data_IF_267679271287
#
_entry.id   IF_267679271287
#
_cell.length_a   1.000
_cell.length_b   1.000
_cell.length_c   1.000
_cell.angle_alpha   90.00
_cell.angle_beta   90.00
_cell.angle_gamma   90.00
#
_symmetry.space_group_name_H-M   'P 1'
#
loop_
_entity.id
_entity.type
_entity.pdbx_description
1 polymer ?
#
# COMPACT_ATOMS: atom_id res chain seq x y z
N UNK A 1 31.95 24.79 -5.69
CA UNK A 1 30.91 24.24 -4.28
C UNK A 1 29.24 24.68 -4.46
N UNK A 2 28.61 24.79 -5.32
CA UNK A 2 27.27 24.85 -5.22
C UNK A 2 26.72 23.73 -5.71
N UNK A 3 27.52 22.92 -6.77
CA UNK A 3 26.76 21.85 -7.30
C UNK A 3 26.84 20.48 -6.45
N UNK A 4 27.40 19.99 -5.93
CA UNK A 4 27.28 19.56 -4.30
C UNK A 4 26.72 19.41 -3.56
N UNK A 5 25.95 20.83 -3.24
CA UNK A 5 25.34 21.00 -1.98
C UNK A 5 23.48 21.04 -2.55
N UNK A 6 23.09 20.78 -3.74
CA UNK A 6 22.22 20.89 -4.69
C UNK A 6 21.46 19.58 -4.60
N UNK A 7 22.57 18.73 -4.80
CA UNK A 7 22.82 17.18 -5.31
C UNK A 7 22.35 16.20 -3.50
N UNK A 8 22.94 17.02 -2.66
CA UNK A 8 23.04 16.74 -1.22
C UNK A 8 21.12 16.61 -1.03
N UNK A 9 20.94 18.30 -1.25
CA UNK A 9 19.47 18.77 -0.70
C UNK A 9 18.48 17.61 -1.46
N UNK A 10 18.35 17.14 -2.93
CA UNK A 10 17.87 16.44 -4.02
C UNK A 10 17.58 15.35 -3.20
N UNK A 11 18.69 14.18 -2.58
CA UNK A 11 18.95 13.00 -2.18
C UNK A 11 18.12 13.25 -0.79
N UNK A 12 17.96 14.42 0.13
CA UNK A 12 17.64 14.33 1.29
C UNK A 12 16.08 14.23 0.72
N UNK A 13 15.43 14.88 0.09
CA UNK A 13 13.62 15.38 -0.10
C UNK A 13 13.52 13.42 -0.54
N UNK A 14 13.81 12.86 -1.30
CA UNK A 14 13.86 11.63 -2.07
C UNK A 14 13.70 10.91 -0.85
N UNK A 15 14.69 10.51 -0.26
CA UNK A 15 14.70 9.76 1.44
C UNK A 15 13.52 9.83 2.04
N UNK A 16 13.10 11.72 2.33
CA UNK A 16 12.21 11.84 3.41
C UNK A 16 11.01 11.83 2.81
N UNK A 17 10.58 11.55 0.96
CA UNK A 17 9.54 11.32 0.57
C UNK A 17 9.06 9.72 0.41
N UNK A 18 10.20 8.80 0.46
CA UNK A 18 10.33 7.57 0.67
C UNK A 18 9.98 6.66 2.14
N UNK A 19 10.59 7.59 2.72
CA UNK A 19 10.43 7.12 4.44
C UNK A 19 8.94 7.42 4.64
N UNK A 20 8.40 8.52 4.13
CA UNK A 20 6.85 8.71 4.17
C UNK A 20 5.84 7.87 3.91
N UNK A 21 6.18 7.39 2.68
CA UNK A 21 5.23 6.66 2.31
C UNK A 21 5.37 5.23 2.43
N UNK A 22 6.62 5.33 2.89
CA UNK A 22 6.58 3.65 3.68
C UNK A 22 6.10 3.24 4.90
N UNK A 23 5.95 4.69 5.76
CA UNK A 23 5.39 4.72 7.45
C UNK A 23 3.77 4.68 6.95
N UNK A 24 3.28 5.60 5.48
CA UNK A 24 1.91 5.40 5.56
C UNK A 24 1.27 4.20 4.93
N UNK A 25 2.24 3.52 4.09
CA UNK A 25 1.71 2.12 3.65
C UNK A 25 2.05 1.17 4.95
N UNK A 26 2.68 0.98 5.61
CA UNK A 26 2.78 -0.03 6.89
C UNK A 26 1.22 0.22 7.90
N UNK A 27 1.22 1.65 8.00
CA UNK A 27 -0.16 1.82 9.13
C UNK A 27 -1.46 1.78 8.29
N UNK A 28 -1.15 1.96 7.01
CA UNK A 28 -2.63 1.52 6.07
C UNK A 28 -2.65 -0.20 6.61
N UNK A 29 -1.33 -1.02 5.88
CA UNK A 29 -1.75 -2.30 6.32
C UNK A 29 -1.98 -2.66 7.60
N UNK A 30 -1.30 -1.81 8.85
CA UNK A 30 -1.97 -2.51 10.32
C UNK A 30 -3.65 -2.04 10.42
N UNK A 31 -4.09 -0.90 9.89
CA UNK A 31 -5.27 -0.67 9.78
C UNK A 31 -6.30 -1.30 9.10
N UNK A 32 -5.96 -1.80 8.15
CA UNK A 32 -6.84 -2.60 7.40
C UNK A 32 -7.38 -3.93 8.13
N UNK A 33 -5.91 -4.56 8.64
CA UNK A 33 -6.27 -5.71 9.47
C UNK A 33 -7.09 -5.45 11.12
N UNK A 34 -6.91 -4.36 11.61
CA UNK A 34 -7.81 -3.82 12.67
C UNK A 34 -8.76 -3.61 12.64
N UNK A 35 -9.33 -2.99 11.36
CA UNK A 35 -10.96 -2.47 10.51
C UNK A 35 -11.55 -4.54 10.57
N UNK A 36 -10.77 -5.33 9.40
CA UNK A 36 -11.05 -6.60 9.09
C UNK A 36 -11.57 -7.10 10.45
N UNK A 37 -10.55 -7.48 11.41
CA UNK A 37 -10.86 -7.45 12.70
C UNK A 37 -12.11 -7.48 13.42
N UNK A 38 -12.41 -5.68 13.48
CA UNK A 38 -13.90 -5.49 14.07
C UNK A 38 -14.83 -5.52 13.20
N UNK A 39 -14.72 -5.99 11.63
CA UNK A 39 -15.86 -5.73 10.78
C UNK A 39 -16.67 -7.31 11.33
N UNK A 40 -15.48 -8.09 11.25
CA UNK A 40 -15.71 -9.56 11.76
C UNK A 40 -16.43 -10.22 12.71
N UNK A 41 -15.45 -9.30 13.66
CA UNK A 41 -16.75 -9.72 15.10
C UNK A 41 -18.33 -8.69 14.83
N UNK A 42 -18.30 -8.11 14.47
CA UNK A 42 -19.57 -6.99 14.42
C UNK A 42 -20.50 -8.04 12.57
N UNK A 43 -20.47 -9.13 12.32
CA UNK A 43 -21.04 -9.45 10.96
C UNK A 43 -22.58 -9.19 11.40
N UNK A 44 -23.09 -9.26 12.27
CA UNK A 44 -24.67 -9.68 12.85
C UNK A 44 -24.94 -8.20 12.33
N UNK A 45 -24.44 -7.13 12.55
CA UNK A 45 -25.01 -5.72 12.12
C UNK A 45 -24.76 -5.70 10.96
N UNK A 46 -23.92 -5.89 9.94
CA UNK A 46 -24.13 -6.38 8.32
C UNK A 46 -25.31 -7.22 7.60
N UNK A 47 -25.63 -7.94 8.84
CA UNK A 47 -26.89 -8.59 8.16
C UNK A 47 -28.27 -8.02 8.69
N UNK A 48 -28.19 -7.27 9.80
CA UNK A 48 -29.83 -7.33 10.75
C UNK A 48 -29.98 -5.26 10.43
N UNK A 49 -29.09 -4.86 9.69
CA UNK A 49 -29.28 -3.13 10.02
C UNK A 49 -27.78 -2.65 8.82
N UNK A 50 -28.52 -2.23 7.45
CA UNK A 50 -27.16 -1.92 7.07
C UNK A 50 -26.91 -0.70 7.05
N UNK A 51 -28.03 0.68 7.61
CA UNK A 51 -27.61 1.58 8.22
C UNK A 51 -26.77 1.90 9.19
N UNK A 52 -26.97 0.83 10.03
CA UNK A 52 -26.12 0.79 11.08
C UNK A 52 -24.71 0.22 10.98
N UNK A 53 -24.86 -0.41 9.67
CA UNK A 53 -23.02 -0.95 9.39
C UNK A 53 -22.68 -0.07 8.76
N UNK A 54 -23.63 1.33 8.06
CA UNK A 54 -22.64 2.16 7.34
C UNK A 54 -22.25 3.11 8.17
N UNK A 55 -22.66 3.24 9.36
CA UNK A 55 -22.42 4.37 9.93
C UNK A 55 -21.50 3.57 11.06
N UNK A 56 -21.22 2.35 11.24
CA UNK A 56 -20.09 1.93 11.99
C UNK A 56 -18.73 1.80 11.17
N UNK A 57 -18.93 1.52 10.20
CA UNK A 57 -18.13 1.73 8.74
C UNK A 57 -17.54 2.96 8.82
N UNK A 58 -18.41 4.14 8.87
CA UNK A 58 -17.96 5.73 8.94
C UNK A 58 -17.39 5.51 9.78
N UNK A 59 -17.36 5.05 11.00
CA UNK A 59 -16.49 5.36 12.27
C UNK A 59 -15.31 4.71 12.71
N UNK A 60 -14.93 3.37 11.82
CA UNK A 60 -13.69 2.97 11.69
C UNK A 60 -12.78 3.85 10.63
N UNK A 61 -13.18 4.38 9.40
CA UNK A 61 -12.78 5.39 8.72
C UNK A 61 -11.71 6.34 9.59
N UNK A 62 -13.18 7.24 10.31
CA UNK A 62 -12.81 8.72 11.34
C UNK A 62 -11.75 8.13 12.51
N UNK A 63 -11.77 7.18 12.77
CA UNK A 63 -10.75 7.07 14.07
C UNK A 63 -9.07 6.80 13.18
N UNK A 64 -9.58 6.26 12.34
CA UNK A 64 -8.07 5.58 11.50
C UNK A 64 -7.60 6.67 10.77
N UNK A 65 -8.46 8.15 10.51
CA UNK A 65 -8.01 8.56 9.47
C UNK A 65 -7.59 8.29 8.20
N UNK A 66 -8.47 7.71 7.52
CA UNK A 66 -8.53 6.99 6.41
C UNK A 66 -9.50 8.26 5.24
N UNK A 67 -9.44 8.17 4.16
CA UNK A 67 -9.80 8.62 2.87
C UNK A 67 -11.68 8.03 2.93
N UNK A 68 -11.18 6.94 2.41
CA UNK A 68 -12.03 5.88 1.90
C UNK A 68 -12.42 4.09 2.62
N UNK A 69 -13.21 3.98 2.79
CA UNK A 69 -13.80 2.05 3.02
C UNK A 69 -14.42 1.63 2.25
N UNK A 70 -14.23 0.66 1.44
CA UNK A 70 -15.24 0.16 0.40
C UNK A 70 -14.86 -1.40 0.98
N UNK A 71 -16.63 -1.72 1.19
CA UNK A 71 -16.71 -3.06 0.90
C UNK A 71 -17.26 -3.41 -0.29
N UNK A 72 -16.63 -4.79 -1.12
CA UNK A 72 -16.54 -5.00 -2.59
C UNK A 72 -16.27 -6.44 -2.96
N UNK A 73 -17.42 -7.08 -3.56
CA UNK A 73 -17.06 -8.69 -4.06
C UNK A 73 -15.67 -9.39 -4.50
N UNK A 74 -16.18 -10.17 -4.68
CA UNK A 74 -14.46 -11.02 -5.59
C UNK A 74 -14.83 -10.65 -6.92
N UNK A 75 -15.74 -9.80 -7.64
CA UNK A 75 -15.71 -9.37 -8.87
C UNK A 75 -15.06 -7.59 -8.89
N UNK A 76 -15.09 -7.24 -7.65
CA UNK A 76 -14.37 -5.71 -7.30
C UNK A 76 -15.98 -4.41 -7.55
N UNK A 77 -17.15 -5.58 -7.88
CA UNK A 77 -18.36 -4.28 -7.43
C UNK A 77 -18.32 -3.96 -6.02
N UNK A 78 -18.72 -2.78 -6.04
CA UNK A 78 -18.91 -1.78 -4.60
C UNK A 78 -20.48 -2.44 -3.99
N UNK A 79 -20.02 -3.36 -2.80
CA UNK A 79 -21.20 -3.04 -2.35
C UNK A 79 -21.64 -2.07 -1.00
N UNK A 80 -20.56 -1.48 -0.48
CA UNK A 80 -20.70 -0.61 0.64
C UNK A 80 -19.42 0.43 0.35
N UNK A 81 -19.93 1.91 0.28
CA UNK A 81 -18.74 3.01 0.88
C UNK A 81 -18.91 3.59 2.06
N UNK A 82 -17.95 4.31 2.49
CA UNK A 82 -17.99 5.54 3.36
C UNK A 82 -18.12 6.66 3.01
N UNK A 83 -17.64 6.78 1.95
CA UNK A 83 -17.68 8.04 1.08
C UNK A 83 -18.68 8.04 -0.53
N UNK A 84 -19.94 8.29 -0.13
CA UNK A 84 -20.57 8.34 -1.34
C UNK A 84 -20.82 9.37 -2.79
N UNK A 85 -20.11 10.17 -2.14
CA UNK A 85 -19.44 11.62 -3.16
C UNK A 85 -18.72 11.98 -3.77
N UNK A 86 -17.64 11.39 -2.34
CA UNK A 86 -16.16 12.45 -2.68
C UNK A 86 -15.19 11.69 -3.34
N UNK A 87 -14.78 10.35 -3.35
CA UNK A 87 -13.91 9.85 -4.02
C UNK A 87 -14.41 8.97 -4.87
N UNK A 88 -13.93 9.26 -6.06
CA UNK A 88 -14.29 8.17 -6.97
C UNK A 88 -14.08 6.56 -6.64
N UNK A 89 -14.98 5.68 -6.45
CA UNK A 89 -14.24 3.98 -6.71
C UNK A 89 -13.47 3.80 -8.12
N UNK A 90 -12.45 3.22 -7.81
CA UNK A 90 -11.92 2.42 -8.91
C UNK A 90 -11.55 1.28 -7.95
N UNK A 91 -11.89 0.26 -8.93
CA UNK A 91 -11.61 -1.16 -8.59
C UNK A 91 -10.44 -1.96 -8.34
N UNK A 92 -10.08 -2.59 -7.40
CA UNK A 92 -8.79 -2.83 -7.48
C UNK A 92 -8.58 -3.82 -9.11
N UNK A 93 -7.64 -4.41 -9.51
CA UNK A 93 -7.34 -5.15 -10.66
C UNK A 93 -7.70 -6.16 -10.48
N UNK A 94 -8.13 -7.37 -11.54
CA UNK A 94 -8.29 -8.92 -11.54
C UNK A 94 -7.30 -9.87 -10.62
N UNK A 95 -6.09 -9.71 -11.22
CA UNK A 95 -5.18 -9.93 -10.43
C UNK A 95 -4.46 -9.45 -8.73
N UNK A 96 -5.10 -8.53 -8.73
CA UNK A 96 -4.78 -7.81 -6.90
C UNK A 96 -6.31 -8.65 -6.13
N UNK A 97 -7.37 -9.06 -7.09
CA UNK A 97 -8.39 -9.75 -6.27
C UNK A 97 -8.17 -11.33 -6.17
N UNK A 98 -7.89 -11.80 -7.11
CA UNK A 98 -7.00 -13.16 -7.38
C UNK A 98 -5.48 -13.48 -6.17
N UNK A 99 -4.80 -12.71 -5.49
CA UNK A 99 -3.64 -12.85 -4.72
C UNK A 99 -4.44 -12.37 -3.48
N UNK A 100 -5.69 -11.53 -3.09
CA UNK A 100 -6.35 -12.24 -1.52
C UNK A 100 -7.23 -12.89 -1.22
N UNK A 101 -7.30 -13.62 -2.92
CA UNK A 101 -8.76 -14.72 -2.76
C UNK A 101 -8.34 -15.87 -1.41
N UNK A 102 -6.88 -16.12 -1.93
CA UNK A 102 -6.15 -17.47 -1.15
C UNK A 102 -4.94 -16.96 0.19
N UNK A 103 -5.30 -15.97 0.31
CA UNK A 103 -4.20 -15.37 1.37
C UNK A 103 -4.83 -14.30 2.31
N UNK A 104 -4.98 -14.70 3.35
CA UNK A 104 -5.40 -13.73 4.85
C UNK A 104 -5.05 -12.31 5.11
N UNK A 105 -3.58 -12.38 4.06
CA UNK A 105 -2.59 -11.46 4.31
C UNK A 105 -3.28 -10.48 3.69
N UNK A 106 -3.32 -8.78 4.36
CA UNK A 106 -3.29 -7.63 3.32
C UNK A 106 -2.62 -7.66 1.87
N UNK A 107 -3.32 -7.19 1.12
CA UNK A 107 -2.21 -6.51 -0.07
C UNK A 107 -2.18 -5.29 -0.18
N UNK A 108 -0.80 -4.78 0.08
CA UNK A 108 -0.32 -3.10 -0.45
C UNK A 108 -0.80 -2.75 -1.71
N UNK A 109 -1.48 -1.69 -1.88
CA UNK A 109 -1.50 -1.43 -3.33
C UNK A 109 -0.79 -0.07 -3.06
N UNK A 110 -0.27 0.74 -3.66
CA UNK A 110 0.26 1.80 -3.60
C UNK A 110 0.17 2.98 -4.99
N UNK A 111 -0.30 3.52 -5.53
CA UNK A 111 -0.24 4.13 -6.69
C UNK A 111 0.35 5.62 -7.05
N UNK A 112 1.29 5.93 -7.12
CA UNK A 112 1.64 7.48 -7.07
C UNK A 112 1.51 8.32 -7.91
N UNK A 113 0.71 8.32 -9.46
CA UNK A 113 -0.13 8.93 -9.99
C UNK A 113 -1.34 9.80 -9.42
N UNK A 114 -2.08 8.55 -8.51
CA UNK A 114 -3.04 8.88 -8.09
C UNK A 114 -2.88 9.55 -6.49
N UNK A 115 -1.83 9.37 -6.05
CA UNK A 115 -1.83 9.54 -4.57
C UNK A 115 -1.56 9.05 -3.69
N UNK A 116 -1.77 7.54 -3.91
CA UNK A 116 -2.76 6.51 -2.84
C UNK A 116 -1.82 5.97 -2.26
N UNK A 117 -1.99 5.48 -1.25
CA UNK A 117 -1.23 4.07 -0.44
C UNK A 117 -2.97 3.35 0.08
N UNK A 118 -3.48 2.54 -0.23
CA UNK A 118 -4.30 1.01 -0.37
C UNK A 118 -3.98 0.13 0.06
N UNK A 119 -5.08 -0.40 1.07
CA UNK A 119 -4.82 -2.26 1.23
C UNK A 119 -6.04 -3.04 0.76
N UNK A 120 -6.04 -4.60 0.47
CA UNK A 120 -7.50 -5.16 0.40
C UNK A 120 -7.19 -6.35 1.04
N UNK A 121 -7.89 -6.97 1.48
CA UNK A 121 -8.18 -8.02 2.42
C UNK A 121 -9.40 -8.92 2.20
N UNK A 122 -9.65 -9.93 2.01
CA UNK A 122 -10.79 -10.60 2.63
C UNK A 122 -11.42 -10.51 4.07
N UNK A 123 -12.76 -10.23 4.24
CA UNK A 123 -13.65 -10.64 5.07
C UNK A 123 -13.90 -12.24 5.89
N UNK A 124 -13.34 -12.95 6.54
CA UNK A 124 -13.46 -14.22 6.97
C UNK A 124 -14.85 -14.20 7.34
N UNK A 125 -15.83 -13.90 8.06
CA UNK A 125 -16.90 -14.49 8.23
C UNK A 125 -17.94 -13.34 7.21
N UNK A 126 -17.52 -12.86 6.29
CA UNK A 126 -18.49 -12.30 4.85
C UNK A 126 -18.38 -13.00 3.77
N UNK A 127 -19.67 -13.81 3.65
CA UNK A 127 -19.48 -14.20 2.51
C UNK A 127 -19.06 -13.45 0.84
N UNK A 128 -17.58 -13.92 -0.13
CA UNK A 128 -17.53 -13.43 -1.03
C UNK A 128 -17.42 -11.89 -0.65
N UNK A 129 -16.26 -11.17 -0.02
CA UNK A 129 -16.61 -9.77 0.31
C UNK A 129 -14.82 -9.43 1.16
N UNK A 130 -14.90 -8.48 0.47
CA UNK A 130 -13.88 -7.98 0.51
C UNK A 130 -13.65 -6.72 0.64
N UNK A 131 -12.60 -6.31 1.80
CA UNK A 131 -12.66 -4.49 2.84
C UNK A 131 -11.30 -4.03 1.88
N UNK A 132 -11.35 -2.97 0.91
CA UNK A 132 -10.75 -1.76 0.41
C UNK A 132 -10.45 -0.87 0.85
N UNK A 133 -9.55 -0.40 1.58
CA UNK A 133 -9.22 1.26 2.29
C UNK A 133 -8.35 1.78 1.44
N UNK A 134 -8.25 3.28 1.27
CA UNK A 134 -7.74 4.03 0.56
C UNK A 134 -6.93 5.25 1.76
N UNK A 135 -5.88 5.44 2.01
CA UNK A 135 -4.90 6.82 2.01
C UNK A 135 -4.49 7.84 1.39
N UNK A 136 -4.95 8.85 1.26
CA UNK A 136 -4.40 9.98 0.24
C UNK A 136 -3.10 10.00 0.42
N UNK A 137 -1.80 10.05 -0.36
CA UNK A 137 -0.29 10.95 -0.10
C UNK A 137 -0.46 11.92 -0.16
N UNK A 138 0.37 12.73 0.54
CA UNK A 138 0.66 14.08 0.24
C UNK A 138 1.10 14.45 -1.10
N UNK A 139 0.75 15.16 -1.83
CA UNK A 139 0.94 15.34 -3.12
C UNK A 139 2.34 16.00 -3.68
N UNK A 140 2.97 17.09 -2.51
CA UNK A 140 4.38 17.57 -2.87
C UNK A 140 4.87 16.42 -2.93
N UNK A 141 4.98 15.48 -1.49
CA UNK A 141 6.06 14.44 -1.03
C UNK A 141 5.89 13.35 -2.33
N UNK A 142 4.71 12.98 -3.20
CA UNK A 142 4.62 11.97 -4.36
C UNK A 142 4.88 12.55 -4.97
N UNK A 143 5.09 13.72 -5.60
CA UNK A 143 5.56 14.26 -6.42
C UNK A 143 7.28 14.04 -6.56
N UNK A 144 7.99 14.50 -5.62
CA UNK A 144 9.53 13.80 -5.65
C UNK A 144 9.79 12.32 -5.84
N UNK A 145 8.49 11.50 -5.50
CA UNK A 145 9.33 10.15 -6.06
C UNK A 145 8.68 10.03 -7.38
N UNK A 146 7.64 10.56 -8.18
CA UNK A 146 7.98 10.65 -9.66
C UNK A 146 8.71 11.31 -10.51
N UNK A 147 9.68 11.93 -9.84
CA UNK A 147 10.54 12.81 -10.46
C UNK A 147 11.57 11.80 -10.26
N UNK A 148 11.93 10.79 -9.78
CA UNK A 148 13.25 9.89 -10.01
C UNK A 148 12.69 8.42 -10.34
N UNK A 149 13.34 8.15 -11.18
CA UNK A 149 13.32 6.59 -11.63
C UNK A 149 13.84 5.64 -10.54
N UNK A 150 14.82 6.10 -9.47
CA UNK A 150 14.95 5.12 -8.35
C UNK A 150 14.17 4.79 -7.26
N UNK A 151 13.23 6.12 -7.36
CA UNK A 151 12.29 6.24 -6.53
C UNK A 151 11.01 5.57 -7.28
N UNK A 152 10.91 5.46 -8.04
CA UNK A 152 9.86 4.53 -9.10
C UNK A 152 9.98 3.13 -8.86
N UNK A 153 11.29 2.34 -8.97
CA UNK A 153 11.63 1.38 -9.26
C UNK A 153 11.53 0.56 -7.31
N UNK A 154 11.90 1.81 -6.61
CA UNK A 154 11.49 1.37 -5.09
C UNK A 154 9.97 1.37 -4.89
N UNK A 155 9.07 2.08 -5.52
CA UNK A 155 7.66 2.28 -5.72
C UNK A 155 7.24 0.68 -6.18
N UNK A 156 7.63 0.28 -7.37
CA UNK A 156 7.07 -0.77 -8.30
C UNK A 156 7.81 -2.00 -7.46
N UNK A 157 8.81 -2.20 -6.98
CA UNK A 157 9.40 -3.22 -5.77
C UNK A 157 8.63 -3.52 -4.82
N UNK A 158 8.18 -2.86 -4.13
CA UNK A 158 7.01 -2.76 -3.16
C UNK A 158 6.15 -3.36 -3.72
N UNK A 159 4.97 -2.94 -4.59
CA UNK A 159 3.52 -3.94 -5.29
C UNK A 159 4.41 -4.85 -5.24
N UNK A 160 5.50 -5.63 -6.05
CA UNK A 160 6.01 -6.89 -6.46
C UNK A 160 6.27 -7.73 -4.72
N UNK A 161 5.86 -7.57 -3.98
CA UNK A 161 6.75 -8.18 -2.60
C UNK A 161 6.02 -9.40 -1.98
N UNK A 162 5.33 -9.79 -2.80
CA UNK A 162 4.30 -11.13 -2.04
C UNK A 162 5.65 -12.17 -2.69
N UNK A 163 6.04 -12.02 -4.23
CA UNK A 163 6.85 -12.88 -4.45
C UNK A 163 8.54 -12.40 -3.98
N UNK A 164 8.65 -11.15 -3.51
CA UNK A 164 10.04 -10.99 -3.14
C UNK A 164 11.12 -10.76 -1.90
N UNK A 165 11.10 -11.66 -0.95
CA UNK A 165 11.54 -12.42 -0.29
C UNK A 165 12.77 -12.62 -1.05
N UNK A 166 12.56 -13.40 -2.26
CA UNK A 166 13.53 -14.35 -2.77
C UNK A 166 14.35 -13.37 -3.51
N UNK A 167 13.63 -12.18 -4.09
CA UNK A 167 14.31 -11.59 -4.93
C UNK A 167 15.35 -10.18 -4.04
N UNK A 168 15.26 -9.79 -2.93
CA UNK A 168 15.87 -8.86 -2.56
C UNK A 168 16.94 -9.59 -2.19
N UNK A 169 17.01 -10.94 -1.32
CA UNK A 169 18.00 -11.61 -1.05
C UNK A 169 19.33 -12.08 -2.18
N UNK A 170 18.55 -12.13 -3.79
CA UNK A 170 19.17 -12.26 -4.67
C UNK A 170 20.16 -10.40 -5.43
N UNK A 171 19.25 -9.31 -5.10
CA UNK A 171 20.24 -8.31 -5.46
C UNK A 171 21.06 -7.57 -4.22
N UNK A 172 21.14 -8.48 -3.15
CA UNK A 172 21.70 -7.77 -2.36
C UNK A 172 23.22 -9.27 -2.35
N UNK A 173 23.09 -10.10 -2.41
CA UNK A 173 24.03 -11.11 -3.32
C UNK A 173 24.59 -10.92 -4.07
N UNK A 174 24.28 -10.36 -5.23
CA UNK A 174 24.71 -9.56 -6.67
C UNK A 174 25.54 -8.48 -6.43
N UNK A 175 25.30 -7.57 -5.87
CA UNK A 175 25.71 -6.31 -5.42
C UNK A 175 27.25 -6.88 -4.40
N UNK A 176 26.78 -7.99 -3.32
CA UNK A 176 28.05 -8.08 -2.59
C UNK A 176 28.93 -8.97 -3.43
N UNK A 177 28.96 -9.84 -4.47
CA UNK A 177 29.47 -10.47 -5.09
C UNK A 177 29.91 -9.49 -6.23
N UNK A 178 29.43 -8.28 -6.48
CA UNK A 178 30.52 -7.71 -7.74
C UNK A 178 31.27 -6.91 -7.18
N UNK A 179 30.96 -6.45 -5.90
CA UNK A 179 32.04 -5.56 -4.69
C UNK A 179 33.32 -6.46 -4.44
N UNK A 180 33.03 -7.85 -3.77
CA UNK A 180 34.04 -8.62 -3.55
C UNK A 180 34.63 -8.58 -4.52
N UNK A 181 34.04 -9.03 -6.37
CA UNK A 181 35.30 -9.24 -7.13
C UNK A 181 35.93 -7.85 -7.99
N UNK A 182 35.19 -6.93 -8.00
CA UNK A 182 35.73 -5.85 -8.43
C UNK A 182 37.20 -5.67 -7.17
N UNK A 183 37.47 -5.52 -5.86
CA UNK A 183 38.25 -5.56 -4.76
C UNK A 183 38.64 -6.58 -4.72
N UNK A 184 39.04 -7.30 -5.29
CA UNK A 184 39.96 -8.58 -5.66
C UNK A 184 40.83 -8.00 -6.82
N UNK A 185 40.11 -7.47 -8.10
CA UNK A 185 40.77 -7.15 -8.96
C UNK A 185 41.72 -6.05 -8.78
N UNK A 186 41.53 -5.24 -7.97
CA UNK A 186 42.43 -3.69 -7.20
C UNK A 186 43.87 -4.38 -6.41
N UNK A 187 43.62 -5.66 -5.67
CA UNK A 187 44.68 -5.72 -4.95
C UNK A 187 46.32 -6.65 -5.95
N UNK A 188 45.72 -6.91 -7.12
CA UNK A 188 46.73 -8.16 -8.30
C UNK A 188 47.47 -7.07 -8.83
N UNK A 189 47.75 -5.81 -8.43
CA UNK A 189 48.60 -4.64 -8.81
C UNK A 189 49.30 -3.68 -8.35
#
# INVERSE_FOLDING_TARGET
>A
RTTSSAASDVYKRQQLAVNYVSTVRNKVESDIVLVAFDLNKNVSIYNENKQRFENYLNSQKLVRKLDAIFLIDNSGKLLMSTDRNQIQYIPPSAEQLKMVLNDERPLKILNAYKNTSAALMRLANYDNTFIYIIKYLDPKISQYLTESSEALDFYYTVQDKRTGIKFSFAIIYIITVSYTHLRAHETDR
#
